data_IF_894456008910
#
_entry.id   IF_894456008910
#
_cell.length_a   1.000
_cell.length_b   1.000
_cell.length_c   1.000
_cell.angle_alpha   90.00
_cell.angle_beta   90.00
_cell.angle_gamma   90.00
#
_symmetry.space_group_name_H-M   'P 1'
#
loop_
_entity.id
_entity.type
_entity.pdbx_description
1 polymer ?
#
# COMPACT_ATOMS: atom_id res chain seq x y z
N UNK A 1 8.29 10.76 14.81
CA UNK A 1 8.26 11.45 13.72
C UNK A 1 9.20 11.01 12.90
N UNK A 2 8.83 10.66 11.58
CA UNK A 2 10.00 9.59 10.69
C UNK A 2 9.78 10.29 9.42
N UNK A 3 11.43 10.58 8.97
CA UNK A 3 11.28 11.12 7.23
C UNK A 3 11.49 10.51 6.12
N UNK A 4 10.35 10.85 5.27
CA UNK A 4 10.81 9.87 3.95
C UNK A 4 10.69 10.31 2.83
N UNK A 5 11.50 9.96 1.86
CA UNK A 5 11.94 10.12 0.87
C UNK A 5 10.93 9.42 -0.10
N UNK A 6 10.71 8.15 -0.22
CA UNK A 6 10.08 7.18 -0.96
C UNK A 6 9.08 6.52 0.34
N UNK A 7 7.59 6.03 -0.40
CA UNK A 7 6.83 5.40 -0.06
C UNK A 7 6.00 4.50 -0.67
N UNK A 8 5.76 3.25 0.15
CA UNK A 8 5.25 2.33 0.03
C UNK A 8 3.65 1.69 0.37
N UNK A 9 2.53 2.17 0.02
CA UNK A 9 1.11 1.65 0.31
C UNK A 9 0.74 0.79 -0.25
N UNK A 10 0.09 -0.36 0.64
CA UNK A 10 -0.43 -1.59 0.44
C UNK A 10 -1.71 -1.62 0.41
N UNK A 11 -2.64 -1.86 -0.58
CA UNK A 11 -4.45 -1.83 -0.60
C UNK A 11 -4.68 -2.82 -1.01
N UNK A 12 -5.32 -3.40 0.24
CA UNK A 12 -5.99 -4.92 0.21
C UNK A 12 -7.68 -4.80 -0.33
N UNK A 13 -8.05 -5.28 -1.91
CA UNK A 13 -8.94 -5.32 -2.33
C UNK A 13 -10.28 -5.88 -1.76
N UNK A 14 -10.12 -6.89 -1.03
CA UNK A 14 -10.76 -8.32 -0.57
C UNK A 14 -10.74 -8.21 0.91
N UNK A 15 -11.09 -7.68 1.66
CA UNK A 15 -10.82 -7.54 3.16
C UNK A 15 -10.97 -9.06 3.47
N UNK A 16 -12.10 -9.70 3.11
CA UNK A 16 -12.97 -10.87 3.48
C UNK A 16 -11.95 -12.37 2.67
N UNK A 17 -11.04 -13.11 4.03
CA UNK A 17 -10.71 -15.07 3.05
C UNK A 17 -12.20 -15.05 2.84
N UNK A 18 -12.79 -15.29 2.12
CA UNK A 18 -13.90 -16.28 1.96
C UNK A 18 -12.86 -17.82 1.28
N UNK A 19 -12.32 -19.24 1.90
CA UNK A 19 -12.13 -20.15 1.42
C UNK A 19 -12.51 -20.04 0.30
N UNK A 20 -11.25 -20.33 -0.93
CA UNK A 20 -11.69 -20.37 -2.30
C UNK A 20 -11.49 -19.07 -3.12
N UNK A 21 -11.32 -18.65 -2.66
CA UNK A 21 -11.23 -16.96 -3.47
C UNK A 21 -9.77 -16.30 -3.31
N UNK A 22 -9.73 -15.60 -4.49
CA UNK A 22 -8.36 -15.25 -4.56
C UNK A 22 -8.38 -13.46 -4.09
N UNK A 23 -7.38 -13.61 -3.16
CA UNK A 23 -7.15 -12.06 -2.75
C UNK A 23 -6.10 -11.09 -3.75
N UNK A 24 -6.69 -9.90 -4.30
CA UNK A 24 -6.10 -9.11 -4.75
C UNK A 24 -5.26 -8.25 -3.82
N UNK A 25 -3.70 -7.53 -3.93
CA UNK A 25 -2.75 -6.69 -3.23
C UNK A 25 -2.24 -5.76 -4.43
N UNK A 26 -2.46 -4.45 -4.47
CA UNK A 26 -2.29 -3.10 -5.43
C UNK A 26 -1.05 -2.35 -4.30
N UNK A 27 0.19 -2.91 -4.89
CA UNK A 27 1.20 -2.17 -3.86
C UNK A 27 1.49 -0.61 -4.70
N UNK A 28 1.27 0.00 -4.30
CA UNK A 28 1.82 1.65 -4.98
C UNK A 28 3.01 2.13 -4.10
N UNK A 29 4.17 2.50 -5.16
CA UNK A 29 5.54 3.39 -4.58
C UNK A 29 4.92 4.75 -5.33
N UNK A 30 5.26 5.15 -4.13
CA UNK A 30 5.46 6.79 -4.72
C UNK A 30 7.06 7.59 -4.66
N UNK A 31 7.20 8.09 -5.58
CA UNK A 31 9.23 9.36 -5.44
C UNK A 31 8.19 10.39 -4.94
N UNK A 32 8.74 11.04 -4.13
CA UNK A 32 8.58 12.64 -4.14
C UNK A 32 9.75 13.62 -4.08
N UNK A 33 9.14 14.33 -4.58
CA UNK A 33 10.37 15.71 -4.31
C UNK A 33 10.71 16.26 -3.39
N UNK A 34 10.20 15.85 -2.34
CA UNK A 34 10.74 16.72 -1.03
C UNK A 34 10.26 15.53 0.23
N UNK A 35 11.42 15.17 0.97
CA UNK A 35 11.31 14.42 2.06
C UNK A 35 9.62 14.93 3.30
N UNK A 36 8.49 14.14 3.58
CA UNK A 36 7.88 13.91 3.97
C UNK A 36 8.27 14.18 5.40
N UNK A 37 7.26 14.29 6.75
CA UNK A 37 7.42 13.60 8.10
C UNK A 37 5.63 13.35 8.59
N UNK A 38 6.16 11.61 8.85
CA UNK A 38 4.65 10.74 9.12
C UNK A 38 5.10 11.05 10.69
N UNK A 39 4.16 10.61 11.34
CA UNK A 39 3.20 10.15 12.62
C UNK A 39 3.10 8.53 12.36
N UNK A 40 3.79 7.94 13.49
CA UNK A 40 3.51 6.47 13.14
C UNK A 40 2.41 5.96 13.27
N UNK A 41 1.29 6.25 13.43
CA UNK A 41 0.01 5.80 13.26
C UNK A 41 -1.41 6.42 12.42
N UNK A 42 -0.23 6.96 10.40
CA UNK A 42 -1.12 7.60 10.37
C UNK A 42 -2.10 6.58 9.35
N UNK A 43 -3.34 6.84 9.01
CA UNK A 43 -4.19 6.18 8.01
C UNK A 43 -3.74 6.09 6.33
N UNK A 44 -4.15 5.19 5.62
CA UNK A 44 -3.71 4.96 4.49
C UNK A 44 -4.46 6.30 3.91
N UNK A 45 -5.79 6.42 4.16
CA UNK A 45 -6.29 7.60 3.33
C UNK A 45 -5.59 8.82 3.93
N UNK A 46 -5.20 9.29 5.18
CA UNK A 46 -4.29 10.77 5.36
C UNK A 46 -3.28 10.31 4.93
N UNK A 47 -2.07 9.65 4.65
CA UNK A 47 -1.26 9.10 4.01
C UNK A 47 -1.23 9.66 2.77
N UNK A 48 -2.20 9.01 1.75
CA UNK A 48 -2.40 9.61 0.69
C UNK A 48 -2.88 11.00 0.21
N UNK A 49 -3.84 11.66 1.07
CA UNK A 49 -3.67 13.26 0.79
C UNK A 49 -2.32 13.65 0.91
N UNK A 50 -1.59 13.56 1.93
CA UNK A 50 -0.25 13.96 2.04
C UNK A 50 0.66 13.63 0.83
N UNK A 51 0.61 12.65 0.17
CA UNK A 51 1.27 12.47 -0.58
C UNK A 51 1.11 12.71 -2.14
N UNK A 52 0.36 13.31 -2.22
CA UNK A 52 -0.65 14.03 -3.32
C UNK A 52 -0.15 15.53 -3.67
N UNK A 53 0.34 16.32 -2.69
CA UNK A 53 1.44 17.20 -2.69
C UNK A 53 2.50 17.06 -2.54
N UNK A 54 3.41 15.99 -2.84
CA UNK A 54 4.91 15.86 -2.72
C UNK A 54 5.00 14.76 -4.17
N UNK A 55 3.90 14.14 -4.59
CA UNK A 55 4.45 13.17 -5.39
C UNK A 55 4.69 13.43 -7.04
N UNK A 56 6.36 12.67 -7.44
CA UNK A 56 6.28 13.10 -9.03
C UNK A 56 6.57 12.15 -9.67
N UNK A 57 6.75 11.30 -9.30
CA UNK A 57 6.30 9.73 -10.24
C UNK A 57 5.53 9.11 -9.39
N UNK A 58 4.59 8.01 -9.99
CA UNK A 58 3.97 6.84 -8.82
C UNK A 58 4.18 5.63 -10.32
N UNK A 59 4.21 4.22 -9.34
CA UNK A 59 4.64 2.97 -9.79
C UNK A 59 3.18 2.46 -8.82
N UNK A 60 2.59 1.14 -9.69
CA UNK A 60 1.52 0.36 -8.99
C UNK A 60 2.10 -1.12 -9.44
N UNK A 61 1.90 -2.23 -8.36
CA UNK A 61 2.04 -3.93 -8.60
C UNK A 61 1.02 -4.21 -8.17
N UNK A 62 0.12 -4.99 -9.04
CA UNK A 62 -0.62 -6.00 -8.84
C UNK A 62 -0.21 -7.11 -8.39
N UNK A 63 -0.54 -7.91 -7.44
CA UNK A 63 -0.36 -8.83 -6.65
C UNK A 63 -1.74 -9.98 -6.37
N UNK A 64 -1.76 -11.46 -6.94
CA UNK A 64 -3.01 -12.24 -6.16
C UNK A 64 -2.44 -13.11 -5.57
N UNK A 65 -3.04 -13.24 -4.32
CA UNK A 65 -2.61 -14.76 -3.47
C UNK A 65 -3.76 -15.26 -3.22
N UNK A 66 -3.13 -16.83 -3.10
CA UNK A 66 -4.55 -17.84 -3.23
C UNK A 66 -4.22 -18.97 -2.36
N UNK A 67 -4.83 -18.87 -1.43
CA UNK A 67 -4.90 -19.63 -0.08
C UNK A 67 -4.73 -21.09 -0.71
N UNK A 68 -3.70 -21.86 -0.45
CA UNK A 68 -3.66 -23.60 -0.69
C UNK A 68 -4.14 -23.91 0.14
N UNK A 69 -4.70 -24.73 0.27
CA UNK A 69 -5.21 -25.62 1.10
C UNK A 69 -4.24 -26.86 1.30
N UNK A 70 -3.23 -26.78 2.43
CA UNK A 70 -2.35 -28.28 2.52
C UNK A 70 -2.96 -29.05 2.95
N UNK A 71 -3.26 -30.36 2.55
CA UNK A 71 -4.15 -31.14 3.29
C UNK A 71 -2.55 -32.09 3.87
N UNK A 72 -2.56 -31.74 5.29
CA UNK A 72 -1.31 -32.39 6.01
C UNK A 72 -1.88 -34.42 6.47
#
# INVERSE_FOLDING_TARGET
MYTFRNITDCIKYNEQLVSGEQQRYCFYVYVLNDSISLKQDISGRELRNIIREYVIADGSLMGEYEEMNVMV
#
